data_IF_049250092590
#
_entry.id   IF_049250092590
#
_cell.length_a   1.000
_cell.length_b   1.000
_cell.length_c   1.000
_cell.angle_alpha   90.00
_cell.angle_beta   90.00
_cell.angle_gamma   90.00
#
_symmetry.space_group_name_H-M   'P 1'
#
loop_
_entity.id
_entity.type
_entity.pdbx_description
1 polymer ?
#
# COMPACT_ATOMS: atom_id res chain seq x y z
N UNK A 1 34.34 -19.86 -4.78
CA UNK A 1 34.42 -20.09 -3.43
C UNK A 1 34.22 -18.25 -2.98
N UNK A 2 34.84 -17.71 -3.42
CA UNK A 2 34.79 -16.06 -3.66
C UNK A 2 33.33 -15.35 -3.15
N UNK A 3 32.07 -16.25 -4.22
CA UNK A 3 30.83 -15.81 -4.90
C UNK A 3 30.38 -16.23 -3.49
N UNK A 4 30.47 -17.29 -3.37
CA UNK A 4 29.72 -17.96 -1.90
C UNK A 4 29.81 -17.18 -0.59
N UNK A 5 31.17 -16.74 -0.32
CA UNK A 5 31.50 -16.16 0.31
C UNK A 5 30.89 -14.93 0.83
N UNK A 6 30.52 -14.14 -0.55
CA UNK A 6 30.05 -12.96 -0.49
C UNK A 6 28.60 -13.00 -0.30
N UNK A 7 27.95 -13.85 -0.88
CA UNK A 7 26.39 -14.21 -0.84
C UNK A 7 26.24 -14.47 1.00
N UNK A 8 26.98 -15.13 1.54
CA UNK A 8 26.90 -15.36 2.64
C UNK A 8 27.32 -14.03 3.74
N UNK A 9 27.89 -13.78 3.76
CA UNK A 9 28.61 -12.07 4.44
C UNK A 9 26.83 -11.06 4.16
N UNK A 10 26.70 -11.30 2.87
CA UNK A 10 25.23 -10.50 3.12
C UNK A 10 24.17 -10.89 3.69
N UNK A 11 23.77 -11.66 3.47
CA UNK A 11 23.06 -12.83 4.61
C UNK A 11 22.88 -12.34 5.93
N UNK A 12 24.51 -12.55 6.76
CA UNK A 12 24.55 -12.49 7.93
C UNK A 12 24.51 -10.99 8.08
N UNK A 13 25.58 -10.05 7.63
CA UNK A 13 25.47 -9.17 7.96
C UNK A 13 24.68 -7.67 7.77
N UNK A 14 23.99 -8.11 6.55
CA UNK A 14 22.99 -6.99 6.11
C UNK A 14 21.11 -7.89 6.14
N UNK A 15 21.20 -9.09 5.76
CA UNK A 15 19.61 -9.58 6.20
C UNK A 15 19.40 -9.98 4.30
N UNK A 16 19.77 -9.52 3.55
CA UNK A 16 19.13 -9.94 2.10
C UNK A 16 19.93 -10.56 1.31
N UNK A 17 19.10 -10.97 0.76
CA UNK A 17 19.57 -12.62 -0.27
C UNK A 17 18.84 -13.15 -1.64
N UNK A 18 19.46 -13.62 -2.51
CA UNK A 18 18.05 -14.35 -3.41
C UNK A 18 18.64 -16.40 -3.58
N UNK A 19 17.19 -16.54 -4.03
CA UNK A 19 17.22 -17.86 -4.18
C UNK A 19 16.89 -17.94 -5.60
N UNK A 20 17.54 -19.11 -6.37
CA UNK A 20 17.67 -19.48 -7.41
C UNK A 20 16.93 -20.50 -7.81
N UNK A 21 15.69 -20.68 -8.62
CA UNK A 21 15.37 -21.97 -8.92
C UNK A 21 15.37 -22.08 -10.04
N UNK A 22 16.65 -23.22 -10.35
CA UNK A 22 16.88 -23.39 -12.05
C UNK A 22 16.38 -24.16 -12.64
N UNK A 23 15.48 -24.90 -12.41
CA UNK A 23 15.06 -26.23 -13.23
C UNK A 23 13.63 -25.08 -14.01
N UNK A 24 12.72 -24.23 -12.70
CA UNK A 24 11.80 -23.80 -13.60
C UNK A 24 12.18 -21.69 -13.41
N UNK A 25 13.26 -21.23 -13.78
CA UNK A 25 13.91 -19.89 -14.33
C UNK A 25 13.28 -19.30 -13.80
N UNK A 26 13.44 -19.10 -12.53
CA UNK A 26 12.48 -17.81 -11.37
C UNK A 26 13.70 -17.59 -10.31
N UNK A 27 13.53 -16.90 -9.99
CA UNK A 27 14.41 -16.09 -8.82
C UNK A 27 13.80 -15.22 -7.99
N UNK A 28 13.90 -15.85 -6.41
CA UNK A 28 12.99 -14.59 -5.19
C UNK A 28 14.51 -13.53 -4.48
N UNK A 29 13.83 -13.01 -4.53
CA UNK A 29 15.00 -11.88 -3.83
C UNK A 29 14.41 -11.18 -2.73
N UNK A 30 14.77 -11.33 -1.79
CA UNK A 30 14.49 -11.19 -0.39
C UNK A 30 15.24 -9.87 0.21
N UNK A 31 15.02 -8.64 -0.07
CA UNK A 31 15.63 -7.06 0.20
C UNK A 31 14.88 -7.08 1.92
N UNK A 32 15.82 -6.52 2.94
CA UNK A 32 16.22 -5.77 3.89
C UNK A 32 15.78 -4.39 3.70
N UNK A 33 14.41 -4.03 3.72
CA UNK A 33 14.00 -2.60 3.49
C UNK A 33 13.81 -2.00 4.88
N UNK A 34 14.21 -2.39 6.15
CA UNK A 34 14.94 -1.79 7.15
C UNK A 34 16.04 -0.90 7.04
N UNK A 35 16.64 -1.30 6.14
CA UNK A 35 17.77 -0.30 5.81
C UNK A 35 17.36 1.15 5.20
N UNK A 36 16.45 1.08 4.92
CA UNK A 36 15.58 1.97 3.63
C UNK A 36 15.03 2.97 4.23
N UNK A 37 14.44 3.13 5.52
CA UNK A 37 13.91 3.30 6.63
C UNK A 37 14.57 4.70 6.55
N UNK A 38 13.28 5.84 7.04
CA UNK A 38 13.38 7.39 7.38
C UNK A 38 14.42 7.38 8.34
N UNK A 39 15.77 8.42 8.62
CA UNK A 39 16.68 8.28 9.46
C UNK A 39 16.64 8.36 11.19
N UNK A 40 15.70 9.21 10.87
CA UNK A 40 14.52 9.34 12.76
C UNK A 40 14.44 8.28 13.09
N UNK A 41 13.75 7.19 12.52
CA UNK A 41 13.09 6.20 12.95
C UNK A 41 14.10 4.64 12.85
N UNK A 42 15.32 4.79 12.44
CA UNK A 42 16.35 4.15 11.89
C UNK A 42 17.06 3.83 13.36
N UNK A 43 16.63 3.30 14.24
CA UNK A 43 17.61 2.99 15.28
C UNK A 43 18.97 2.10 15.52
N UNK A 44 18.03 0.62 14.22
CA UNK A 44 18.94 0.03 13.73
C UNK A 44 20.14 0.59 13.39
N UNK A 45 19.93 1.55 12.28
CA UNK A 45 21.11 2.27 11.64
C UNK A 45 22.27 2.43 12.59
N UNK A 46 21.98 3.34 13.41
CA UNK A 46 22.17 4.16 14.61
C UNK A 46 23.52 3.35 15.68
N UNK A 47 22.67 1.75 16.14
CA UNK A 47 23.56 0.75 16.54
C UNK A 47 24.62 0.08 15.88
N UNK A 48 24.44 -0.12 14.84
CA UNK A 48 25.25 -0.86 14.04
C UNK A 48 26.26 0.05 13.03
N UNK A 49 25.40 1.09 12.72
CA UNK A 49 26.54 2.15 11.87
C UNK A 49 27.85 2.97 12.61
N UNK A 50 28.44 2.54 13.52
CA UNK A 50 29.62 3.00 14.34
C UNK A 50 30.75 3.25 13.79
N UNK A 51 30.99 2.58 12.10
CA UNK A 51 31.65 3.22 11.30
C UNK A 51 31.89 2.13 9.79
N UNK A 52 30.81 1.73 9.68
CA UNK A 52 30.46 1.17 8.49
C UNK A 52 28.90 1.46 7.09
N UNK A 53 28.72 2.43 7.28
CA UNK A 53 27.91 3.14 6.72
C UNK A 53 28.65 4.93 6.10
N UNK A 54 29.82 4.60 5.01
CA UNK A 54 30.15 4.74 4.46
C UNK A 54 29.16 5.90 3.56
N UNK A 55 28.41 4.74 3.11
CA UNK A 55 27.39 5.32 2.27
C UNK A 55 25.51 5.52 2.43
N UNK A 56 25.05 6.60 3.05
CA UNK A 56 23.68 6.42 3.08
C UNK A 56 22.86 6.00 1.98
N UNK A 57 23.24 5.90 0.58
CA UNK A 57 22.77 6.10 -0.28
C UNK A 57 22.25 4.95 -0.71
N UNK A 58 23.40 3.71 -0.41
CA UNK A 58 23.68 2.80 -0.71
C UNK A 58 23.96 1.65 0.85
N UNK A 59 23.54 1.48 1.60
CA UNK A 59 23.25 1.00 2.89
C UNK A 59 23.68 -0.61 2.50
N UNK A 60 24.98 -1.06 2.99
CA UNK A 60 25.67 -2.18 2.93
C UNK A 60 25.87 -2.66 1.07
N UNK A 61 25.83 -1.80 0.60
CA UNK A 61 25.97 -2.42 -0.82
C UNK A 61 24.22 -2.65 -2.10
N UNK A 62 23.23 -2.83 -0.64
CA UNK A 62 22.14 -3.62 -1.21
C UNK A 62 21.60 -3.14 -2.34
N UNK A 63 21.58 -2.08 -2.97
CA UNK A 63 21.30 -1.43 -4.28
C UNK A 63 21.90 -2.20 -4.94
N UNK A 64 23.10 -1.93 -4.96
CA UNK A 64 24.41 -2.08 -6.13
C UNK A 64 23.71 -3.61 -6.34
N UNK A 65 23.89 -4.39 -5.38
CA UNK A 65 23.72 -5.89 -5.53
C UNK A 65 21.74 -6.13 -5.92
N UNK A 66 21.21 -5.66 -5.29
CA UNK A 66 19.79 -5.89 -6.41
C UNK A 66 19.80 -5.42 -7.56
N UNK A 67 20.23 -4.16 -7.93
CA UNK A 67 20.22 -3.95 -9.56
C UNK A 67 21.06 -5.35 -10.48
N UNK A 68 22.64 -5.49 -9.96
CA UNK A 68 23.44 -6.66 -10.51
C UNK A 68 22.10 -7.83 -10.58
N UNK A 69 21.33 -8.17 -9.56
CA UNK A 69 20.73 -9.53 -9.35
C UNK A 69 19.77 -9.21 -10.44
N UNK A 70 18.61 -8.28 -10.76
CA UNK A 70 17.49 -7.61 -11.58
C UNK A 70 18.55 -8.45 -12.88
N UNK A 71 19.33 -7.32 -13.39
CA UNK A 71 20.06 -7.52 -14.88
C UNK A 71 20.46 -8.78 -14.75
N UNK A 72 20.94 -9.75 -13.77
CA UNK A 72 21.27 -11.05 -14.10
C UNK A 72 20.50 -11.76 -14.05
N UNK A 73 18.91 -11.55 -14.06
CA UNK A 73 17.94 -12.42 -14.03
C UNK A 73 17.58 -12.21 -15.43
N UNK A 74 16.92 -10.51 -15.78
CA UNK A 74 16.95 -10.08 -17.36
C UNK A 74 17.88 -11.10 -18.33
N UNK A 75 19.13 -11.33 -18.33
CA UNK A 75 19.79 -11.73 -19.74
C UNK A 75 19.72 -13.46 -18.94
N UNK A 76 19.72 -13.67 -17.95
CA UNK A 76 19.12 -15.40 -18.02
C UNK A 76 18.03 -15.68 -18.04
N UNK A 77 16.51 -14.61 -18.48
CA UNK A 77 15.37 -14.72 -18.65
C UNK A 77 14.94 -16.08 -17.70
N UNK A 78 15.11 -15.10 -16.44
CA UNK A 78 14.37 -15.40 -15.12
C UNK A 78 13.44 -14.85 -14.76
N UNK A 79 12.24 -15.27 -14.72
CA UNK A 79 10.85 -14.68 -13.36
C UNK A 79 11.29 -14.43 -11.95
N UNK A 80 11.12 -12.89 -11.79
CA UNK A 80 11.59 -12.48 -10.45
C UNK A 80 10.67 -11.91 -9.48
N UNK A 81 10.19 -12.68 -8.48
CA UNK A 81 9.29 -11.92 -7.27
C UNK A 81 10.44 -11.33 -6.00
N UNK A 82 9.70 -10.10 -5.19
CA UNK A 82 10.59 -9.67 -4.80
C UNK A 82 9.70 -9.54 -3.31
N UNK A 83 10.86 -9.55 -2.52
CA UNK A 83 10.24 -9.95 -0.96
C UNK A 83 10.56 -8.91 -0.28
N UNK A 84 9.96 -7.80 0.56
CA UNK A 84 10.36 -7.08 1.77
C UNK A 84 9.53 -7.31 2.79
N UNK A 85 10.21 -6.40 4.01
CA UNK A 85 9.32 -5.88 5.07
C UNK A 85 8.34 -4.88 4.99
N UNK A 86 8.72 -3.87 4.91
CA UNK A 86 8.34 -2.59 4.65
C UNK A 86 7.96 -1.90 3.24
N UNK A 87 7.11 -1.88 2.78
CA UNK A 87 7.01 -1.21 1.04
C UNK A 87 7.10 -0.12 0.98
N UNK A 88 7.45 0.23 -0.16
CA UNK A 88 7.12 1.44 -0.87
C UNK A 88 5.83 2.35 -0.52
N UNK A 89 5.70 3.80 -0.65
CA UNK A 89 4.03 4.20 -0.92
C UNK A 89 4.03 4.58 0.51
N UNK A 90 2.76 5.08 0.66
CA UNK A 90 2.35 5.34 1.80
C UNK A 90 1.43 5.16 2.74
N UNK A 91 1.23 4.92 3.78
CA UNK A 91 0.69 3.95 5.06
C UNK A 91 -0.61 4.58 4.87
N UNK A 92 -1.61 3.62 4.95
CA UNK A 92 -3.43 3.85 4.66
C UNK A 92 -4.35 4.08 5.77
N UNK A 93 -3.11 3.92 6.75
CA UNK A 93 -4.25 3.90 8.33
C UNK A 93 -3.17 5.51 8.79
N UNK A 94 -2.06 6.04 8.59
CA UNK A 94 -1.35 7.40 8.65
C UNK A 94 -1.49 8.25 7.65
N UNK A 95 -2.22 9.22 7.87
CA UNK A 95 -2.39 10.31 6.88
C UNK A 95 -1.26 11.16 6.03
N UNK A 96 -0.78 10.10 4.76
CA UNK A 96 0.00 10.68 3.74
C UNK A 96 1.68 10.15 4.35
N UNK A 97 1.72 9.66 5.78
CA UNK A 97 3.24 9.25 6.27
C UNK A 97 3.86 8.05 5.29
N UNK A 98 5.13 8.56 3.99
CA UNK A 98 5.86 7.35 3.78
C UNK A 98 7.12 6.67 5.08
N UNK A 99 7.01 5.38 5.29
CA UNK A 99 7.69 5.01 6.14
C UNK A 99 9.06 5.10 5.08
N UNK A 100 9.30 4.72 4.35
CA UNK A 100 10.80 4.90 3.70
C UNK A 100 11.15 5.98 3.33
N UNK A 101 12.53 6.68 3.01
CA UNK A 101 12.91 7.57 3.30
C UNK A 101 12.77 7.95 1.64
N UNK A 102 12.13 9.22 1.63
CA UNK A 102 12.60 9.87 0.06
C UNK A 102 13.09 8.97 -0.77
N UNK A 103 14.28 9.33 -1.02
CA UNK A 103 15.26 8.71 -1.80
C UNK A 103 14.72 7.28 -2.10
N UNK A 104 15.09 6.34 -1.02
CA UNK A 104 15.27 5.19 -1.02
C UNK A 104 13.74 4.54 -1.76
N UNK A 105 12.62 5.30 -1.62
CA UNK A 105 11.27 5.34 -1.96
C UNK A 105 11.55 5.75 -3.63
N UNK A 106 12.18 6.09 -3.64
CA UNK A 106 12.12 7.01 -5.84
C UNK A 106 12.72 5.88 -6.16
N UNK A 107 14.06 5.17 -6.02
CA UNK A 107 14.57 4.59 -6.06
C UNK A 107 14.53 3.55 -6.52
N UNK A 108 13.27 2.67 -5.32
CA UNK A 108 12.93 1.51 -5.35
C UNK A 108 12.06 1.22 -6.90
N UNK A 109 11.06 2.66 -6.93
CA UNK A 109 10.07 3.37 -7.76
C UNK A 109 10.61 2.69 -9.24
N UNK A 110 11.82 3.42 -9.26
CA UNK A 110 12.62 3.40 -10.68
C UNK A 110 13.05 2.26 -11.03
N UNK A 111 13.44 1.10 -10.19
CA UNK A 111 14.43 -0.12 -10.19
C UNK A 111 13.33 -0.87 -10.69
N UNK A 112 12.22 -0.54 -10.37
CA UNK A 112 10.72 -1.68 -10.28
C UNK A 112 10.20 -1.39 -12.23
N UNK A 113 9.91 -0.15 -12.05
CA UNK A 113 9.58 0.20 -13.89
C UNK A 113 10.84 -0.25 -14.66
N UNK A 114 11.85 -0.05 -14.64
CA UNK A 114 12.82 -0.75 -15.70
C UNK A 114 13.09 -1.70 -15.66
N UNK A 115 12.60 -2.68 -14.44
CA UNK A 115 12.42 -4.47 -14.75
C UNK A 115 11.11 -4.74 -14.68
N UNK A 116 10.04 -3.99 -14.69
CA UNK A 116 8.64 -4.34 -14.64
C UNK A 116 8.05 -5.86 -16.07
N UNK A 117 9.22 -5.92 -16.69
CA UNK A 117 9.50 -6.85 -17.85
C UNK A 117 9.50 -8.02 -17.57
N UNK A 118 10.06 -8.59 -16.19
CA UNK A 118 10.65 -9.46 -15.86
C UNK A 118 9.97 -9.94 -14.06
N UNK A 119 9.62 -8.75 -13.63
CA UNK A 119 8.85 -9.20 -12.41
C UNK A 119 7.50 -9.29 -12.13
N UNK A 120 7.48 -9.95 -11.53
CA UNK A 120 5.60 -11.23 -11.87
C UNK A 120 4.93 -10.69 -10.27
N UNK A 121 5.96 -10.45 -9.31
CA UNK A 121 4.86 -10.18 -8.30
C UNK A 121 5.80 -9.39 -6.98
N UNK A 122 5.58 -8.20 -5.95
CA UNK A 122 5.98 -8.00 -4.84
C UNK A 122 5.25 -8.54 -3.63
N UNK A 123 5.61 -8.68 -2.74
CA UNK A 123 5.29 -9.18 -1.30
C UNK A 123 5.55 -8.48 -0.36
N UNK A 124 4.87 -7.60 0.23
CA UNK A 124 5.39 -7.20 1.78
C UNK A 124 4.27 -7.35 3.09
N UNK A 125 4.76 -6.48 4.00
CA UNK A 125 3.89 -6.78 5.26
C UNK A 125 4.22 -5.04 6.02
N UNK A 126 3.89 -5.21 6.77
CA UNK A 126 4.98 -3.90 7.66
C UNK A 126 3.21 -3.40 8.05
N UNK A 127 2.22 -3.11 7.79
CA UNK A 127 1.40 -2.03 8.05
C UNK A 127 0.34 -2.82 8.64
N UNK A 128 0.50 -4.23 8.51
CA UNK A 128 -0.93 -5.20 9.19
C UNK A 128 -2.18 -5.29 8.49
N UNK A 129 -1.95 -5.06 7.77
CA UNK A 129 -3.38 -4.45 6.50
C UNK A 129 -3.28 -5.35 5.54
N UNK A 130 -4.47 -6.12 4.92
CA UNK A 130 -4.53 -6.22 3.52
C UNK A 130 -4.53 -5.06 2.85
N UNK A 131 -3.98 -4.82 1.58
CA UNK A 131 -3.65 -3.91 0.67
C UNK A 131 -2.98 -4.20 -0.73
N UNK A 132 -2.81 -3.44 -1.38
CA UNK A 132 -2.50 -3.67 -2.84
C UNK A 132 -2.18 -2.02 -2.84
N UNK A 133 -1.04 -2.17 -4.24
CA UNK A 133 -0.27 -0.97 -5.18
C UNK A 133 -0.31 -1.49 -6.20
N UNK A 134 -0.44 -0.03 -7.44
CA UNK A 134 -0.05 0.03 -8.57
C UNK A 134 1.50 0.39 -8.64
N UNK A 135 1.97 0.22 -9.30
CA UNK A 135 3.65 0.94 -10.09
C UNK A 135 3.40 1.51 -11.04
N UNK A 136 3.05 2.38 -11.70
CA UNK A 136 3.15 3.22 -12.85
C UNK A 136 4.34 3.63 -13.57
N UNK A 137 4.07 3.70 -15.01
CA UNK A 137 5.59 4.18 -15.73
C UNK A 137 5.40 5.48 -15.61
N UNK A 138 6.41 5.81 -16.40
CA UNK A 138 6.72 7.67 -16.47
C UNK A 138 5.76 8.13 -17.36
N UNK A 139 5.00 7.23 -17.93
CA UNK A 139 3.70 8.21 -18.88
C UNK A 139 2.65 7.79 -18.64
N UNK A 140 2.42 7.13 -16.83
CA UNK A 140 0.96 6.78 -16.38
C UNK A 140 0.34 5.48 -16.91
N UNK A 141 1.52 4.49 -17.18
CA UNK A 141 0.43 3.30 -17.49
C UNK A 141 0.87 2.52 -16.40
N UNK A 142 -0.14 1.57 -15.83
CA UNK A 142 0.34 0.52 -14.81
C UNK A 142 1.21 -0.50 -15.45
N UNK A 143 2.57 -0.60 -14.46
CA UNK A 143 3.23 -1.62 -15.40
C UNK A 143 4.04 -2.55 -14.30
N UNK A 144 3.70 -2.22 -12.79
CA UNK A 144 3.91 -3.93 -12.02
C UNK A 144 2.85 -3.31 -10.69
N UNK A 145 2.44 -4.14 -9.61
CA UNK A 145 1.66 -4.13 -8.33
C UNK A 145 2.80 -4.42 -7.26
N UNK A 146 2.25 -4.54 -6.50
CA UNK A 146 2.55 -4.65 -4.41
C UNK A 146 1.54 -5.08 -4.24
N UNK A 147 1.94 -6.23 -3.15
CA UNK A 147 0.90 -7.00 -2.45
C UNK A 147 1.41 -6.74 -0.93
N UNK A 148 0.17 -6.35 -0.19
CA UNK A 148 0.99 -6.46 1.51
C UNK A 148 -0.14 -7.49 2.23
N UNK A 149 0.21 -8.49 2.58
CA UNK A 149 -0.34 -9.57 3.21
C UNK A 149 -0.71 -8.61 4.94
N UNK A 150 -1.98 -9.09 5.48
CA UNK A 150 -2.02 -8.78 7.04
C UNK A 150 -1.45 -9.31 7.68
N UNK A 151 -0.86 -9.14 8.90
CA UNK A 151 -0.65 -9.80 10.02
C UNK A 151 -0.80 -10.76 10.78
N UNK A 152 -0.55 -11.67 11.14
CA UNK A 152 -0.53 -13.08 12.44
C UNK A 152 -0.50 -11.86 13.65
N UNK A 153 0.05 -11.11 13.77
CA UNK A 153 -0.17 -10.13 15.20
C UNK A 153 -1.35 -9.33 15.34
N UNK A 154 -2.69 -9.34 15.69
CA UNK A 154 -3.89 -8.85 16.08
C UNK A 154 -3.66 -6.96 15.97
N UNK A 155 -2.57 -6.67 16.99
CA UNK A 155 -1.98 -5.40 17.47
C UNK A 155 -1.75 -4.71 15.72
N UNK A 156 -1.68 -3.69 15.52
CA UNK A 156 -1.58 -2.70 14.53
C UNK A 156 -1.43 -0.88 14.73
N UNK A 157 -0.68 -0.42 14.36
CA UNK A 157 -0.29 1.29 14.41
C UNK A 157 -1.60 2.12 14.26
N UNK A 158 -3.19 1.33 13.50
CA UNK A 158 -3.88 2.03 13.43
C UNK A 158 -5.18 1.84 14.05
N UNK A 159 -4.70 0.57 15.03
CA UNK A 159 -6.22 0.01 15.74
C UNK A 159 -6.13 -1.56 15.33
N UNK A 160 -6.96 -2.26 16.22
CA UNK A 160 -6.86 -4.20 16.12
C UNK A 160 -7.43 -4.50 14.53
N UNK A 161 -6.81 -5.51 14.35
CA UNK A 161 -7.37 -6.28 13.07
C UNK A 161 -7.88 -7.84 13.81
N UNK A 162 -8.24 -8.21 12.84
CA UNK A 162 -8.40 -10.01 13.12
C UNK A 162 -6.83 -10.65 12.53
N UNK A 163 -6.86 -11.66 12.73
CA UNK A 163 -5.15 -12.13 12.18
C UNK A 163 -5.38 -12.82 11.31
N UNK A 164 -4.60 -12.83 10.39
CA UNK A 164 -4.79 -13.21 8.86
C UNK A 164 -3.58 -13.61 8.21
N UNK A 165 -3.63 -14.73 7.49
CA UNK A 165 -2.46 -15.48 6.64
C UNK A 165 -2.97 -15.48 5.26
N UNK A 166 -1.75 -15.78 4.63
CA UNK A 166 -2.67 -15.83 2.68
C UNK A 166 -1.40 -16.80 2.24
N UNK A 167 -2.33 -17.44 1.53
CA UNK A 167 -1.56 -18.82 0.41
C UNK A 167 -2.01 -18.11 -0.99
N UNK A 168 -0.91 -17.63 -1.92
CA UNK A 168 -0.53 -17.60 -2.94
C UNK A 168 -0.66 -19.04 -3.98
N UNK A 169 -1.54 -19.07 -5.08
CA UNK A 169 -1.84 -20.06 -6.50
C UNK A 169 -0.54 -19.11 -7.59
N UNK A 170 0.67 -19.95 -7.93
CA UNK A 170 1.42 -19.94 -9.08
C UNK A 170 1.73 -20.78 -10.32
N UNK A 171 1.89 -19.97 -11.09
CA UNK A 171 1.41 -21.08 -12.71
C UNK A 171 3.03 -20.91 -13.00
N UNK A 172 3.38 -22.50 -12.26
CA UNK A 172 4.66 -22.94 -12.76
C UNK A 172 6.37 -23.04 -13.73
N UNK A 173 5.29 -22.46 -14.84
CA UNK A 173 5.93 -22.02 -16.44
C UNK A 173 6.18 -20.79 -16.59
N UNK A 174 5.06 -19.94 -16.05
CA UNK A 174 4.98 -18.46 -16.35
C UNK A 174 5.87 -17.49 -15.57
N UNK A 175 5.49 -18.49 -14.10
CA UNK A 175 6.19 -17.59 -12.99
C UNK A 175 4.83 -16.76 -12.58
N UNK A 176 3.64 -16.52 -13.28
CA UNK A 176 2.40 -15.70 -13.12
C UNK A 176 1.87 -16.07 -11.48
N UNK A 177 1.62 -15.37 -10.78
CA UNK A 177 0.47 -15.48 -9.62
C UNK A 177 -0.74 -15.46 -10.22
N UNK A 178 -1.21 -16.57 -9.79
CA UNK A 178 -2.54 -17.06 -10.94
C UNK A 178 -3.75 -16.24 -9.77
N UNK A 179 -3.67 -16.58 -8.22
CA UNK A 179 -4.65 -16.01 -7.52
C UNK A 179 -3.99 -15.96 -6.02
N UNK A 180 -4.70 -15.74 -4.64
CA UNK A 180 -4.63 -16.05 -3.84
C UNK A 180 -5.73 -16.19 -2.69
N UNK A 181 -5.90 -17.51 -1.53
CA UNK A 181 -7.01 -17.23 -0.53
C UNK A 181 -6.73 -16.47 0.37
N UNK A 182 -6.95 -15.52 1.24
CA UNK A 182 -6.71 -14.95 2.49
C UNK A 182 -7.83 -16.08 3.61
N UNK A 183 -7.18 -16.42 4.42
CA UNK A 183 -7.33 -17.12 5.77
C UNK A 183 -7.08 -15.58 6.92
N UNK A 184 -8.53 -15.78 7.70
CA UNK A 184 -8.67 -15.16 8.82
C UNK A 184 -8.86 -16.00 10.28
N UNK A 185 -8.34 -15.50 11.42
CA UNK A 185 -8.70 -15.89 12.47
C UNK A 185 -9.96 -14.84 13.48
N UNK A 186 -11.12 -15.41 13.50
CA UNK A 186 -11.77 -14.61 13.94
C UNK A 186 -11.45 -14.29 15.45
N UNK A 187 -11.49 -13.21 15.78
CA UNK A 187 -10.72 -13.13 17.02
C UNK A 187 -10.95 -12.84 18.31
N UNK A 188 -12.80 -12.23 18.37
CA UNK A 188 -13.91 -12.21 19.47
C UNK A 188 -14.13 -13.92 19.79
N UNK A 189 -14.35 -14.36 18.76
CA UNK A 189 -15.03 -15.79 18.95
C UNK A 189 -13.95 -16.31 19.33
N UNK A 190 -12.54 -16.78 18.73
CA UNK A 190 -11.58 -17.18 19.13
C UNK A 190 -11.57 -17.24 20.92
N UNK A 191 -11.07 -15.62 21.14
CA UNK A 191 -11.24 -15.76 22.64
C UNK A 191 -12.95 -16.15 23.34
N UNK A 192 -13.62 -16.27 23.10
CA UNK A 192 -14.41 -16.60 24.22
C UNK A 192 -14.87 -17.98 23.86
N UNK A 193 -14.67 -18.75 22.84
CA UNK A 193 -14.73 -20.19 22.83
C UNK A 193 -12.90 -20.92 23.23
N UNK A 194 -11.95 -20.18 23.19
CA UNK A 194 -10.99 -20.77 24.09
C UNK A 194 -10.24 -21.47 22.63
N UNK A 195 -10.63 -21.52 21.53
CA UNK A 195 -10.23 -22.23 20.74
C UNK A 195 -9.83 -21.19 18.92
N UNK A 196 -8.65 -21.18 18.63
CA UNK A 196 -8.78 -20.46 17.01
C UNK A 196 -9.21 -21.60 16.03
N UNK A 197 -10.09 -20.75 15.42
CA UNK A 197 -10.37 -21.52 13.69
C UNK A 197 -10.17 -20.60 12.87
N UNK A 198 -9.18 -21.18 12.26
CA UNK A 198 -8.80 -20.53 11.21
C UNK A 198 -9.71 -20.66 9.74
N UNK A 199 -10.18 -19.38 9.37
CA UNK A 199 -11.81 -19.62 8.13
C UNK A 199 -10.62 -19.12 7.00
N UNK A 200 -10.82 -19.55 5.62
CA UNK A 200 -11.29 -18.81 4.68
C UNK A 200 -11.50 -17.29 4.60
N UNK A 201 -11.10 -16.36 4.01
CA UNK A 201 -11.79 -14.90 4.30
C UNK A 201 -12.34 -14.74 3.07
N UNK A 202 -11.60 -14.67 1.66
CA UNK A 202 -12.25 -14.80 0.17
C UNK A 202 -10.45 -15.42 -0.57
N UNK A 203 -10.68 -15.01 -1.91
CA UNK A 203 -10.50 -15.63 -3.09
C UNK A 203 -10.06 -13.88 -3.64
N UNK A 204 -8.50 -14.18 -4.28
CA UNK A 204 -8.79 -12.37 -4.82
C UNK A 204 -9.63 -12.61 -5.94
N UNK A 205 -9.63 -12.88 -7.51
CA UNK A 205 -10.25 -12.84 -7.89
C UNK A 205 -11.92 -13.00 -7.87
N UNK A 206 -12.50 -14.17 -7.43
CA UNK A 206 -14.01 -14.27 -7.39
C UNK A 206 -13.78 -13.10 -5.96
N UNK A 207 -13.80 -12.63 -5.50
CA UNK A 207 -14.07 -11.38 -4.61
C UNK A 207 -14.49 -10.28 -4.85
N UNK A 208 -13.18 -9.42 -6.04
CA UNK A 208 -12.92 -8.75 -6.60
C UNK A 208 -13.41 -8.56 -8.12
N UNK A 209 -14.42 -10.00 -8.45
CA UNK A 209 -14.43 -10.26 -9.64
C UNK A 209 -13.24 -10.33 -10.64
N UNK A 210 -12.44 -10.19 -10.64
CA UNK A 210 -11.59 -10.08 -11.51
C UNK A 210 -10.87 -11.45 -12.81
N UNK A 211 -10.33 -11.08 -13.73
CA UNK A 211 -10.09 -12.53 -14.78
C UNK A 211 -8.55 -12.71 -14.34
N UNK A 212 -7.56 -11.58 -13.86
CA UNK A 212 -6.33 -12.23 -13.79
C UNK A 212 -5.70 -11.16 -12.55
N UNK A 213 -4.67 -11.08 -12.26
CA UNK A 213 -4.04 -10.30 -10.99
C UNK A 213 -2.65 -9.91 -12.37
N UNK A 214 -2.89 -8.76 -12.51
CA UNK A 214 -2.34 -7.82 -13.43
C UNK A 214 -2.23 -6.53 -13.02
N UNK A 215 -0.92 -5.65 -13.35
CA UNK A 215 -0.92 -3.97 -13.13
C UNK A 215 -2.35 -3.65 -13.61
N UNK A 216 -2.74 -3.53 -14.34
CA UNK A 216 -4.28 -3.33 -14.94
C UNK A 216 -5.53 -3.52 -14.51
N UNK A 217 -5.30 -4.72 -14.10
CA UNK A 217 -6.58 -5.35 -13.57
C UNK A 217 -6.73 -4.41 -11.79
N UNK A 218 -5.78 -4.35 -11.43
CA UNK A 218 -5.42 -3.77 -10.09
C UNK A 218 -5.65 -2.07 -10.18
N UNK A 219 -5.26 -1.65 -11.65
CA UNK A 219 -5.63 -0.10 -11.48
C UNK A 219 -6.80 -0.11 -11.68
N UNK A 220 -7.76 -1.02 -12.53
CA UNK A 220 -8.90 -1.00 -12.38
C UNK A 220 -10.18 -0.96 -11.97
N UNK A 221 -9.51 -2.12 -10.90
CA UNK A 221 -10.20 -2.21 -9.36
C UNK A 221 -9.91 -0.92 -8.29
N UNK A 222 -8.53 -0.11 -8.27
CA UNK A 222 -8.73 0.89 -7.88
C UNK A 222 -9.80 2.10 -8.23
N UNK A 223 -9.58 2.58 -9.19
CA UNK A 223 -10.71 3.10 -10.16
C UNK A 223 -12.38 3.20 -9.81
N UNK A 224 -12.72 1.80 -9.39
CA UNK A 224 -14.12 1.22 -8.88
C UNK A 224 -14.18 1.92 -7.35
N UNK A 225 -13.03 2.17 -6.55
CA UNK A 225 -13.22 2.76 -5.05
C UNK A 225 -13.89 3.94 -5.25
N UNK A 226 -13.66 4.34 -6.35
CA UNK A 226 -14.37 6.63 -6.54
C UNK A 226 -15.66 6.51 -7.27
N UNK A 227 -16.20 5.33 -7.48
CA UNK A 227 -17.37 4.99 -8.14
C UNK A 227 -18.97 4.86 -7.34
N UNK A 228 -19.65 6.36 -7.69
CA UNK A 228 -20.60 6.34 -6.33
C UNK A 228 -21.74 5.04 -6.35
N UNK A 229 -21.28 4.08 -7.38
CA UNK A 229 -22.64 2.90 -7.23
C UNK A 229 -21.47 1.44 -7.54
N UNK A 230 -20.70 1.35 -6.73
CA UNK A 230 -20.10 0.25 -7.33
C UNK A 230 -19.20 0.03 -5.84
N UNK A 231 -19.37 -1.60 -5.42
CA UNK A 231 -18.93 -2.00 -3.97
C UNK A 231 -17.53 -2.29 -3.60
N UNK A 232 -17.03 -1.81 -4.89
CA UNK A 232 -15.42 -2.70 -4.69
C UNK A 232 -14.60 -2.33 -3.52
N UNK A 233 -15.04 -0.65 -3.48
CA UNK A 233 -14.18 -0.06 -2.12
C UNK A 233 -14.81 -0.77 -0.84
N UNK A 234 -16.32 -0.63 -1.05
CA UNK A 234 -16.75 -1.53 0.79
C UNK A 234 -15.74 -2.68 0.58
N UNK A 235 -15.80 -3.58 -0.26
CA UNK A 235 -15.20 -5.14 -0.21
C UNK A 235 -13.62 -4.56 0.33
N UNK A 236 -12.89 -4.17 -0.53
CA UNK A 236 -11.85 -3.19 -0.31
C UNK A 236 -11.65 -3.43 1.09
N UNK A 237 -12.90 -2.45 1.60
CA UNK A 237 -12.33 -1.88 3.71
C UNK A 237 -12.46 -3.29 4.09
N UNK A 238 -13.20 -3.78 3.71
CA UNK A 238 -13.32 -4.85 5.02
C UNK A 238 -12.34 -6.10 4.55
N UNK A 239 -12.08 -6.09 3.52
CA UNK A 239 -10.83 -7.60 3.46
C UNK A 239 -9.55 -6.19 4.19
N UNK A 240 -8.93 -5.14 3.83
CA UNK A 240 -7.78 -4.25 4.52
C UNK A 240 -8.06 -4.41 6.05
N UNK A 241 -9.39 -4.51 6.98
CA UNK A 241 -9.58 -4.50 7.97
C UNK A 241 -9.80 -5.86 8.55
N UNK A 242 -9.37 -7.28 7.69
CA UNK A 242 -9.54 -8.15 8.19
C UNK A 242 -10.88 -8.98 8.47
N UNK A 243 -11.94 -8.39 8.29
CA UNK A 243 -12.99 -8.50 8.46
C UNK A 243 -13.89 -8.42 9.68
N UNK A 244 -13.03 -7.02 10.23
CA UNK A 244 -13.20 -6.62 11.65
C UNK A 244 -14.48 -6.12 12.30
N UNK A 245 -14.97 -6.51 13.21
CA UNK A 245 -17.04 -6.08 13.38
C UNK A 245 -16.92 -4.67 13.29
N UNK A 246 -18.06 -4.11 12.77
CA UNK A 246 -18.48 -2.83 12.53
C UNK A 246 -18.49 -2.03 13.62
N UNK A 247 -18.52 -2.68 15.21
CA UNK A 247 -18.91 -1.86 16.09
C UNK A 247 -17.33 -1.06 16.72
N UNK A 248 -16.14 -2.02 16.12
CA UNK A 248 -14.98 -1.48 16.16
C UNK A 248 -14.41 -0.76 14.82
N UNK A 249 -14.91 -0.48 13.86
CA UNK A 249 -14.57 0.68 12.84
C UNK A 249 -14.70 1.98 12.75
N UNK A 250 -15.09 2.56 13.94
CA UNK A 250 -15.40 3.44 14.11
C UNK A 250 -14.06 4.04 14.91
N UNK A 251 -12.98 3.66 15.11
CA UNK A 251 -11.66 3.52 15.89
C UNK A 251 -10.52 4.30 14.33
N UNK A 252 -10.47 3.68 13.17
CA UNK A 252 -10.35 3.70 11.70
C UNK A 252 -10.46 5.30 11.58
N UNK A 253 -9.53 6.37 11.32
CA UNK A 253 -9.43 7.58 11.34
C UNK A 253 -9.91 7.64 9.72
N UNK A 254 -10.90 7.33 9.15
CA UNK A 254 -11.34 7.81 7.96
C UNK A 254 -13.20 7.69 7.58
N UNK A 255 -13.61 7.16 8.79
CA UNK A 255 -15.06 7.01 8.75
C UNK A 255 -15.84 5.97 8.19
N UNK A 256 -15.36 5.26 7.79
CA UNK A 256 -15.66 3.94 7.44
C UNK A 256 -15.93 3.39 5.89
N UNK A 257 -16.40 2.78 5.38
CA UNK A 257 -16.11 2.09 3.73
C UNK A 257 -17.36 3.45 3.09
N UNK A 258 -18.45 3.79 3.99
CA UNK A 258 -19.54 4.28 2.87
C UNK A 258 -18.73 6.02 2.83
N UNK A 259 -17.50 6.62 3.22
CA UNK A 259 -17.29 7.87 3.25
C UNK A 259 -16.19 7.56 2.11
N UNK A 260 -16.27 8.71 1.64
CA UNK A 260 -15.81 8.90 -0.36
C UNK A 260 -14.79 9.68 0.15
N UNK A 261 -14.63 10.70 1.36
CA UNK A 261 -13.18 10.78 1.92
C UNK A 261 -12.28 9.79 1.97
N UNK A 262 -12.73 8.80 2.66
CA UNK A 262 -12.19 7.26 3.27
C UNK A 262 -11.68 6.93 1.50
N UNK A 263 -12.65 6.43 0.92
CA UNK A 263 -12.42 5.64 -0.58
C UNK A 263 -11.08 6.51 -1.21
N UNK A 264 -11.44 7.98 -1.68
CA UNK A 264 -10.35 8.74 -2.18
C UNK A 264 -9.03 8.74 -1.52
N UNK A 265 -8.96 8.88 -0.36
CA UNK A 265 -7.58 8.54 0.61
C UNK A 265 -7.19 6.76 0.30
N UNK A 266 -8.09 6.11 0.42
CA UNK A 266 -7.28 4.60 0.09
C UNK A 266 -7.19 4.55 -1.55
N UNK A 267 -7.61 4.97 -2.15
CA UNK A 267 -7.43 5.51 -3.89
C UNK A 267 -6.33 6.33 -3.44
N UNK A 268 -6.65 7.08 -3.30
CA UNK A 268 -4.32 7.84 -3.66
C UNK A 268 -3.71 6.52 -2.75
N UNK A 269 -3.70 6.54 -1.97
CA UNK A 269 -2.51 5.50 -1.37
C UNK A 269 -2.44 4.21 -2.39
N UNK A 270 -3.25 3.41 -2.61
CA UNK A 270 -3.38 2.50 -3.99
C UNK A 270 -2.02 3.15 -5.29
N UNK A 271 -2.70 3.88 -5.69
CA UNK A 271 -2.18 4.45 -7.40
C UNK A 271 -1.35 5.80 -7.11
N UNK A 272 -0.67 6.38 -5.90
CA UNK A 272 0.16 7.28 -5.66
C UNK A 272 1.33 7.06 -4.40
N UNK A 273 2.23 6.69 -4.79
CA UNK A 273 3.36 5.67 -4.38
C UNK A 273 4.13 6.81 -3.93
N UNK A 274 4.24 8.43 -4.05
CA UNK A 274 4.93 9.15 -3.44
C UNK A 274 4.50 10.33 -3.27
N UNK A 275 4.67 10.59 -1.63
CA UNK A 275 4.12 11.69 -0.50
C UNK A 275 3.54 12.73 -1.87
N UNK A 276 4.29 13.47 -2.28
CA UNK A 276 3.79 14.55 -3.51
C UNK A 276 2.55 14.20 -4.29
N UNK A 277 2.68 13.04 -5.12
CA UNK A 277 1.44 12.58 -5.54
C UNK A 277 0.51 11.93 -5.13
N UNK A 278 0.82 11.50 -4.13
CA UNK A 278 -0.35 11.78 -2.78
C UNK A 278 -1.22 12.76 -2.19
N UNK A 279 -0.47 13.60 -2.05
CA UNK A 279 -1.00 15.05 -1.69
C UNK A 279 -1.68 15.58 -2.49
N UNK A 280 -1.34 15.81 -4.11
CA UNK A 280 -1.55 16.07 -5.26
C UNK A 280 -3.25 15.21 -5.38
N UNK A 281 -3.13 14.08 -5.86
CA UNK A 281 -4.28 13.12 -5.44
C UNK A 281 -5.54 13.61 -4.56
N UNK A 282 -4.96 13.12 -3.05
CA UNK A 282 -5.92 13.48 -2.30
C UNK A 282 -6.56 15.35 -1.97
N UNK A 283 -6.07 16.47 -2.55
CA UNK A 283 -6.03 17.76 -2.80
C UNK A 283 -7.01 17.99 -4.39
N UNK A 284 -6.88 17.37 -5.08
CA UNK A 284 -7.28 17.81 -6.36
C UNK A 284 -9.41 17.34 -6.57
N UNK A 285 -9.39 16.17 -5.57
CA UNK A 285 -10.49 14.90 -5.60
C UNK A 285 -11.51 15.91 -4.56
N UNK A 286 -10.70 16.30 -3.38
CA UNK A 286 -11.35 16.65 -2.16
C UNK A 286 -11.91 17.92 -2.33
N UNK A 287 -11.49 18.63 -3.39
CA UNK A 287 -11.92 20.30 -3.72
C UNK A 287 -13.01 20.12 -4.95
N UNK A 288 -12.64 19.22 -5.44
CA UNK A 288 -14.00 18.50 -6.86
C UNK A 288 -15.18 18.11 -5.87
N UNK A 289 -15.40 17.32 -4.67
CA UNK A 289 -16.00 16.51 -4.01
C UNK A 289 -16.85 18.13 -2.83
N UNK A 290 -16.24 19.35 -2.18
CA UNK A 290 -16.38 20.09 -2.27
C UNK A 290 -16.99 21.03 -2.97
N UNK A 291 -17.01 21.39 -4.34
CA UNK A 291 -17.48 22.13 -5.21
C UNK A 291 -18.91 21.32 -5.91
N UNK A 292 -19.11 19.58 -5.74
CA UNK A 292 -19.85 19.27 -5.80
C UNK A 292 -21.06 19.15 -4.93
N UNK A 293 -21.08 19.59 -3.38
CA UNK A 293 -22.36 19.16 -2.44
C UNK A 293 -22.93 19.94 -2.94
N UNK A 294 -23.94 19.88 -2.18
CA UNK A 294 -25.55 21.03 -1.98
C UNK A 294 -25.00 21.56 -1.82
N UNK A 295 -25.28 22.54 -2.58
CA UNK A 295 -25.14 24.75 -2.25
C UNK A 295 -25.54 24.69 -0.95
N UNK A 296 -25.55 24.81 -0.21
CA UNK A 296 -26.25 25.90 1.17
C UNK A 296 -26.68 26.85 0.56
N UNK A 297 -27.96 26.78 0.22
CA UNK A 297 -28.55 28.25 -0.32
C UNK A 297 -27.56 29.30 0.39
N UNK A 298 -26.86 29.89 -0.30
CA UNK A 298 -25.95 31.37 0.19
C UNK A 298 -27.71 32.37 0.49
N UNK A 299 -28.01 32.25 1.62
CA UNK A 299 -28.59 33.29 2.05
C UNK A 299 -28.07 34.70 1.07
N UNK A 300 -28.53 35.09 0.33
CA UNK A 300 -28.57 36.54 -0.16
C UNK A 300 -29.13 37.29 0.65
N UNK A 301 -28.67 37.49 2.22
CA UNK A 301 -29.19 39.05 2.75
C UNK A 301 -29.45 39.71 1.72
N UNK A 302 -30.50 39.82 0.91
CA UNK A 302 -30.62 40.81 -0.02
C UNK A 302 -30.12 42.42 0.62
N UNK A 303 -29.48 43.08 -0.14
CA UNK A 303 -29.23 44.30 0.44
C UNK A 303 -30.76 45.12 0.38
N UNK A 304 -31.60 44.70 0.27
CA UNK A 304 -33.00 45.11 0.51
C UNK A 304 -33.47 44.90 1.70
N UNK A 305 -32.97 44.03 2.27
CA UNK A 305 -33.49 43.89 3.55
C UNK A 305 -32.81 44.96 4.19
N UNK A 306 -31.56 44.91 4.12
CA UNK A 306 -30.61 46.38 5.05
C UNK A 306 -31.53 47.80 4.75
N UNK A 307 -31.44 47.87 3.39
CA UNK A 307 -32.63 49.08 3.10
C UNK A 307 -33.55 49.56 3.76
N UNK A 308 -34.50 48.62 3.60
CA UNK A 308 -35.90 48.26 4.35
C UNK A 308 -35.69 48.33 5.89
N UNK A 309 -34.62 47.71 7.22
CA UNK A 309 -34.08 48.23 8.30
C UNK A 309 -34.04 49.42 8.14
N UNK A 310 -33.33 50.18 7.75
CA UNK A 310 -32.78 51.43 7.78
C UNK A 310 -33.77 52.97 7.53
N UNK A 311 -34.60 52.59 6.55
CA UNK A 311 -35.82 53.25 6.15
C UNK A 311 -37.21 52.86 7.02
N UNK A 312 -36.92 51.96 7.82
CA UNK A 312 -37.94 51.67 8.77
C UNK A 312 -37.21 52.70 10.18
N UNK A 313 -36.19 52.46 10.48
CA UNK A 313 -35.97 53.41 12.26
C UNK A 313 -35.82 54.87 11.04
N UNK A 314 -35.48 55.47 10.46
CA UNK A 314 -35.72 56.58 9.92
C UNK A 314 -37.37 57.49 10.13
N UNK A 315 -38.33 56.55 9.82
CA UNK A 315 -39.01 56.90 10.28
C UNK A 315 -40.06 56.97 11.35
N UNK A 316 -39.26 56.01 12.45
CA UNK A 316 -39.15 56.49 13.77
C UNK A 316 -38.82 57.80 14.68
N UNK A 317 -37.94 58.37 13.95
CA UNK A 317 -37.91 59.54 14.54
C UNK A 317 -38.27 60.64 13.80
N UNK A 318 -39.22 61.10 13.56
CA UNK A 318 -39.99 61.85 12.71
C UNK A 318 -41.31 61.77 13.50
#
# INVERSE_FOLDING_TARGET
RLILIRRFCALVTAGYYTIEQRSEKYRIIFLNTNLWLNTADNRMLHRFAGSMIDNAHDPFEQWSWFQKTLETARRKKETVYIVGHTPPGIDDRQSGAAVLSEHHNTKYLQVIRLYSDIIRGQFFGHWHTDTFRVVYSDTGLPVSWIMMAPSISPSTPGGPNNPGLRLYKFETTTGQVLDYTQYYLNLPDANSIGTANWLPEYSLLEYYELQEITAIALHDLADRFTQLNDYAFVRYYAANTVSLPREVEQIWGCGGPLNVVCALHHYCTVTRLNPESYKECYSSYALTFASTGPSTPRLYFSLHLLVLLVCAELLRYR
#
